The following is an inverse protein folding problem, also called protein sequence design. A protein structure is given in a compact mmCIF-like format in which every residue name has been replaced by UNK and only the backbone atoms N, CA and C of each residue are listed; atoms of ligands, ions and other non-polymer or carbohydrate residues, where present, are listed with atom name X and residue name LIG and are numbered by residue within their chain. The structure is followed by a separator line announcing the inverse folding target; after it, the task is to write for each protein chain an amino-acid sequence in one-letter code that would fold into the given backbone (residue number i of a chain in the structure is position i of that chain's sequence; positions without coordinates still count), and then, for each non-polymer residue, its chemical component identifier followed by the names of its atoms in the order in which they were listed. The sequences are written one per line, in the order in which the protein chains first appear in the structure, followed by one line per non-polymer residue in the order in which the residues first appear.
data_IF_446825080794
#
_entry.id   IF_446825080794
#
_cell.length_a   1.000
_cell.length_b   1.000
_cell.length_c   1.000
_cell.angle_alpha   90.00
_cell.angle_beta   90.00
_cell.angle_gamma   90.00
#
_symmetry.space_group_name_H-M   'P 1'
#
loop_
_entity.id
_entity.type
_entity.pdbx_description
1 polymer ?
#
# COMPACT_ATOMS: atom_id res chain seq x y z
N UNK A 1 7.60 -12.64 13.07
CA UNK A 1 6.50 -12.81 14.54
C UNK A 1 6.53 -11.33 14.34
N UNK A 2 5.16 -10.54 14.10
CA UNK A 2 4.86 -9.41 15.10
C UNK A 2 5.64 -8.17 14.81
N UNK A 3 4.96 -7.10 14.20
CA UNK A 3 4.34 -5.92 14.85
C UNK A 3 3.90 -5.29 13.74
N UNK A 4 2.78 -5.19 13.14
CA UNK A 4 2.05 -4.24 12.34
C UNK A 4 0.77 -3.74 13.25
N UNK A 5 0.69 -3.03 14.25
CA UNK A 5 -0.33 -2.39 14.57
C UNK A 5 0.29 -0.79 15.49
N UNK A 6 0.63 -0.04 14.36
CA UNK A 6 0.04 1.42 15.18
C UNK A 6 -0.09 2.34 13.73
N UNK A 7 -1.68 2.03 13.23
CA UNK A 7 -1.88 2.92 12.33
C UNK A 7 -3.21 3.54 13.19
N UNK A 8 -3.14 4.19 13.83
CA UNK A 8 -3.94 5.42 14.70
C UNK A 8 -3.26 6.44 15.29
N UNK A 9 -2.32 7.35 14.79
CA UNK A 9 -2.19 8.85 15.05
C UNK A 9 -1.70 9.38 13.90
N UNK A 10 -1.91 9.84 13.22
CA UNK A 10 -2.01 11.16 12.20
C UNK A 10 -2.85 11.58 11.36
N UNK A 11 -4.12 11.83 11.65
CA UNK A 11 -4.91 13.03 11.23
C UNK A 11 -4.54 14.51 11.75
N UNK A 12 -3.26 14.97 11.00
CA UNK A 12 -3.02 16.03 11.39
C UNK A 12 -0.99 15.83 11.65
N UNK A 13 -0.75 15.28 10.10
CA UNK A 13 1.04 15.38 10.36
C UNK A 13 1.58 16.35 9.21
N UNK A 14 2.67 17.50 10.29
CA UNK A 14 3.00 18.28 9.54
C UNK A 14 3.98 18.71 7.98
N UNK A 15 3.58 19.38 7.15
CA UNK A 15 4.29 19.68 6.22
C UNK A 15 5.92 19.59 5.97
N UNK A 16 6.32 18.72 5.54
CA UNK A 16 8.12 18.74 5.55
C UNK A 16 8.06 19.06 3.85
N UNK A 17 9.18 19.79 3.40
CA UNK A 17 9.88 19.93 1.85
C UNK A 17 10.70 19.45 1.51
N UNK A 18 10.75 18.23 0.88
CA UNK A 18 11.88 17.35 0.56
C UNK A 18 12.87 17.95 -0.31
N UNK A 19 14.33 18.06 0.19
CA UNK A 19 15.29 18.25 -0.65
C UNK A 19 15.89 16.92 -1.66
N UNK A 20 15.90 17.27 -3.05
CA UNK A 20 16.53 16.10 -3.63
C UNK A 20 18.01 16.26 -3.94
N UNK A 21 19.27 15.47 -3.96
CA UNK A 21 20.29 15.93 -4.19
C UNK A 21 20.80 15.86 -5.99
N UNK A 22 21.35 17.03 -6.38
CA UNK A 22 22.02 17.33 -7.58
C UNK A 22 22.70 15.62 -8.93
N UNK A 23 22.53 15.29 -9.45
CA UNK A 23 22.82 14.23 -10.09
C UNK A 23 24.83 14.30 -10.46
N UNK A 24 25.02 15.28 -10.16
CA UNK A 24 26.88 15.52 -9.84
C UNK A 24 27.53 14.93 -8.98
N UNK A 25 26.03 14.17 -8.18
CA UNK A 25 27.32 13.88 -6.19
C UNK A 25 27.56 12.43 -6.96
N UNK A 26 26.85 11.67 -7.96
CA UNK A 26 27.26 10.16 -8.60
C UNK A 26 28.85 10.41 -8.92
N UNK A 27 29.50 11.61 -9.68
CA UNK A 27 30.27 11.71 -9.58
C UNK A 27 31.88 11.53 -8.97
N UNK A 28 31.19 12.03 -7.49
CA UNK A 28 32.36 12.18 -6.64
C UNK A 28 32.49 10.71 -5.55
N UNK A 29 31.45 9.95 -5.85
CA UNK A 29 31.13 9.01 -4.91
C UNK A 29 31.02 7.29 -5.80
N UNK A 30 32.29 6.91 -5.67
CA UNK A 30 32.38 5.48 -6.63
C UNK A 30 31.07 4.61 -5.90
N UNK A 31 30.88 3.48 -7.10
CA UNK A 31 29.36 2.66 -7.09
C UNK A 31 30.18 1.73 -6.28
N UNK A 32 30.89 1.34 -6.29
CA UNK A 32 31.71 0.27 -5.39
C UNK A 32 31.77 0.40 -3.54
N UNK A 33 31.57 1.68 -3.28
CA UNK A 33 31.54 2.11 -2.05
C UNK A 33 30.60 2.63 -1.14
N UNK A 34 29.28 2.22 -1.68
CA UNK A 34 27.69 2.16 -1.59
C UNK A 34 27.48 0.72 -0.80
N UNK A 35 28.86 -0.04 -0.62
CA UNK A 35 28.68 -1.24 1.04
C UNK A 35 29.57 -0.66 1.98
N UNK A 36 30.00 0.18 2.22
CA UNK A 36 30.62 0.74 2.54
C UNK A 36 30.13 1.65 3.85
N UNK A 37 28.78 2.48 3.40
CA UNK A 37 27.85 3.19 4.28
C UNK A 37 26.92 3.03 4.71
N UNK A 38 26.83 3.25 6.24
CA UNK A 38 25.83 3.10 6.86
C UNK A 38 24.30 3.86 7.02
N UNK A 39 23.51 3.17 6.81
CA UNK A 39 21.99 4.08 6.10
C UNK A 39 21.39 4.14 7.37
N UNK A 40 20.38 4.87 7.72
CA UNK A 40 19.35 5.50 8.67
C UNK A 40 17.99 4.61 7.65
N UNK A 41 17.07 4.23 8.81
CA UNK A 41 16.12 3.30 8.05
C UNK A 41 14.68 4.21 8.94
N UNK A 42 14.18 4.98 8.77
CA UNK A 42 12.90 5.40 8.82
C UNK A 42 11.62 5.05 7.99
N UNK A 43 10.17 4.12 8.70
CA UNK A 43 8.69 3.37 7.91
C UNK A 43 9.24 3.18 6.93
N UNK A 44 10.40 2.40 6.80
CA UNK A 44 10.76 1.53 5.25
C UNK A 44 11.29 2.30 4.30
N UNK A 45 11.76 3.41 4.06
CA UNK A 45 12.77 3.86 2.53
C UNK A 45 13.68 4.34 3.60
N UNK A 46 15.04 4.08 3.29
CA UNK A 46 16.81 4.26 3.42
C UNK A 46 16.93 6.16 2.96
N UNK A 47 17.11 6.91 4.57
CA UNK A 47 17.05 8.29 4.51
C UNK A 47 18.77 8.25 4.87
N UNK A 48 19.14 9.35 4.49
CA UNK A 48 20.49 9.74 4.31
C UNK A 48 21.62 8.88 5.61
N UNK A 49 22.68 9.47 5.37
CA UNK A 49 24.20 8.87 5.85
C UNK A 49 23.97 9.13 6.99
N UNK A 50 24.74 8.68 7.86
CA UNK A 50 24.91 9.13 9.46
C UNK A 50 25.95 9.97 9.38
N UNK A 51 27.01 9.91 8.66
CA UNK A 51 28.34 11.05 8.48
C UNK A 51 28.42 11.29 7.10
N UNK A 52 28.80 12.27 7.11
CA UNK A 52 29.60 12.21 6.44
C UNK A 52 31.64 12.55 6.21
N UNK A 53 32.01 12.19 5.49
CA UNK A 53 33.81 12.38 5.22
C UNK A 53 34.08 12.21 3.75
N UNK A 54 35.07 13.25 3.65
CA UNK A 54 35.65 12.87 2.43
C UNK A 54 36.59 12.24 2.44
N UNK A 55 36.92 11.20 1.40
CA UNK A 55 37.92 10.47 0.64
C UNK A 55 38.40 10.66 -0.65
N UNK A 56 38.97 11.97 -0.81
CA UNK A 56 40.38 12.05 -1.71
C UNK A 56 41.65 11.80 -0.94
N UNK A 57 42.47 10.83 -1.58
CA UNK A 57 43.76 10.69 -1.48
C UNK A 57 44.47 12.13 -2.45
N UNK A 58 44.49 13.37 -1.20
CA UNK A 58 45.69 14.73 -1.16
C UNK A 58 46.77 15.15 -1.80
N UNK A 59 46.90 13.54 -2.26
CA UNK A 59 48.79 13.10 -2.29
C UNK A 59 48.82 13.21 -4.05
N UNK A 60 47.61 12.84 -4.76
CA UNK A 60 47.58 13.17 -5.91
C UNK A 60 47.09 14.36 -6.95
N UNK A 61 46.70 15.04 -5.67
CA UNK A 61 45.77 17.04 -6.17
C UNK A 61 47.48 17.73 -6.17
N UNK A 62 48.92 17.48 -5.77
CA UNK A 62 49.82 17.98 -5.04
C UNK A 62 51.09 17.52 -5.93
N UNK A 63 50.80 16.67 -6.47
CA UNK A 63 52.16 16.02 -7.36
C UNK A 63 52.23 16.27 -8.49
N UNK A 64 51.78 17.40 -9.30
CA UNK A 64 52.14 18.54 -10.78
C UNK A 64 52.96 19.57 -10.61
N UNK A 65 53.24 20.33 -9.15
CA UNK A 65 53.66 21.47 -9.07
C UNK A 65 54.87 21.88 -8.50
N UNK A 66 55.91 20.76 -8.16
CA UNK A 66 57.25 20.67 -7.66
C UNK A 66 58.34 20.06 -8.21
N UNK A 67 58.18 19.94 -9.92
CA UNK A 67 59.23 18.91 -10.62
C UNK A 67 59.85 19.93 -11.65
N UNK A 68 59.68 21.25 -12.26
CA UNK A 68 60.17 21.88 -12.76
C UNK A 68 61.18 23.18 -12.38
N UNK A 69 62.18 22.74 -11.52
CA UNK A 69 63.09 23.78 -11.34
C UNK A 69 64.09 23.58 -11.23
N UNK A 70 65.41 23.34 -12.33
CA UNK A 70 66.59 23.81 -12.54
C UNK A 70 67.81 22.73 -11.70
N UNK A 71 68.58 22.14 -12.96
CA UNK A 71 69.41 22.51 -13.62
C UNK A 71 71.06 22.18 -13.01
N UNK A 72 71.20 21.22 -14.45
CA UNK A 72 72.54 20.79 -14.76
C UNK A 72 73.99 21.53 -14.62
N UNK A 73 74.72 21.34 -13.91
CA UNK A 73 76.36 22.25 -14.14
C UNK A 73 77.24 21.05 -14.12
N UNK A 74 77.90 20.49 -15.25
CA UNK A 74 78.69 19.44 -15.23
C UNK A 74 80.23 20.16 -15.48
N UNK A 75 81.23 19.60 -14.51
CA UNK A 75 82.67 19.59 -15.07
C UNK A 75 83.57 18.59 -13.45
N UNK A 76 84.15 17.86 -14.11
CA UNK A 76 85.03 18.07 -14.75
C UNK A 76 85.50 16.13 -15.27
N UNK A 77 86.26 16.14 -15.85
CA UNK A 77 86.64 14.41 -16.36
C UNK A 77 88.29 14.40 -16.49
N UNK A 78 88.39 12.95 -15.63
CA UNK A 78 89.66 11.89 -16.03
C UNK A 78 89.09 10.65 -16.41
N UNK A 79 89.48 10.06 -17.28
CA UNK A 79 88.79 9.19 -17.94
C UNK A 79 90.00 7.85 -17.61
N UNK A 80 89.67 6.80 -17.27
CA UNK A 80 89.77 5.02 -17.10
C UNK A 80 89.05 4.35 -17.25
N UNK A 81 89.09 3.96 -18.63
CA UNK A 81 88.33 2.96 -19.29
C UNK A 81 86.61 3.01 -19.08
N UNK A 82 86.42 3.90 -20.09
CA UNK A 82 85.03 4.08 -19.94
C UNK A 82 84.17 3.14 -20.98
N UNK A 83 84.78 2.22 -22.23
CA UNK A 83 84.29 1.71 -22.91
C UNK A 83 84.04 0.02 -21.84
N UNK A 84 85.17 -0.44 -21.13
CA UNK A 84 84.40 -1.85 -20.50
C UNK A 84 83.66 -1.39 -19.67
N UNK A 85 83.57 -0.59 -18.58
CA UNK A 85 82.61 -0.14 -17.96
C UNK A 85 81.13 0.12 -18.32
N UNK A 86 81.06 0.49 -19.98
CA UNK A 86 79.69 0.77 -20.11
C UNK A 86 78.97 -0.45 -20.79
N UNK A 87 80.35 -1.62 -21.66
CA UNK A 87 79.72 -2.46 -21.79
C UNK A 87 79.25 -3.75 -20.86
N UNK A 88 80.15 -3.21 -19.84
CA UNK A 88 79.21 -4.40 -18.36
C UNK A 88 78.41 -3.97 -17.94
N UNK A 89 78.09 -2.68 -18.01
CA UNK A 89 76.73 -2.26 -17.35
C UNK A 89 75.35 -2.24 -18.54
N UNK A 90 75.92 -2.51 -19.71
CA UNK A 90 75.03 -3.07 -20.83
C UNK A 90 74.70 -4.11 -21.06
N UNK A 91 76.08 -4.86 -20.30
CA UNK A 91 75.56 -6.54 -20.15
C UNK A 91 74.59 -6.77 -18.79
N UNK A 92 74.89 -6.09 -17.86
CA UNK A 92 74.31 -6.09 -16.83
C UNK A 92 72.91 -5.97 -16.69
N UNK A 93 72.44 -4.92 -17.20
CA UNK A 93 71.16 -4.55 -17.58
C UNK A 93 70.55 -5.26 -18.37
N UNK A 94 71.39 -5.89 -19.07
CA UNK A 94 70.76 -7.03 -20.55
C UNK A 94 70.44 -8.43 -19.73
N UNK A 95 71.04 -9.10 -18.51
CA UNK A 95 71.08 -9.43 -18.07
C UNK A 95 69.62 -9.26 -16.78
N UNK A 96 69.63 -8.70 -16.11
CA UNK A 96 68.73 -7.77 -15.45
C UNK A 96 67.37 -7.79 -15.64
N UNK A 97 67.06 -7.18 -17.40
CA UNK A 97 65.92 -7.44 -18.00
C UNK A 97 65.82 -8.90 -18.41
N UNK A 98 66.95 -9.90 -19.33
CA UNK A 98 66.57 -10.86 -19.16
C UNK A 98 65.64 -12.04 -18.01
N UNK A 99 66.66 -11.55 -16.95
CA UNK A 99 66.03 -11.99 -15.16
C UNK A 99 64.38 -11.69 -15.34
N UNK A 100 64.07 -10.25 -15.35
CA UNK A 100 62.94 -9.71 -15.15
C UNK A 100 61.45 -10.78 -15.84
N UNK A 101 62.43 -10.17 -18.06
CA UNK A 101 61.11 -10.99 -18.86
C UNK A 101 61.09 -12.42 -17.90
N UNK A 102 62.36 -13.04 -17.66
CA UNK A 102 61.80 -14.59 -17.44
C UNK A 102 61.15 -14.51 -15.83
N UNK A 103 61.50 -13.85 -15.08
CA UNK A 103 60.28 -14.36 -13.84
C UNK A 103 58.45 -13.44 -14.15
N UNK A 104 58.70 -12.46 -14.90
CA UNK A 104 57.16 -12.01 -14.93
C UNK A 104 56.69 -13.41 -15.86
N UNK A 105 57.42 -13.62 -17.09
CA UNK A 105 56.59 -15.12 -17.72
C UNK A 105 56.45 -15.99 -16.69
N UNK A 106 57.03 -16.48 -16.19
CA UNK A 106 56.73 -17.30 -15.02
C UNK A 106 55.51 -17.29 -14.20
N UNK A 107 55.71 -15.84 -13.91
CA UNK A 107 54.81 -15.52 -12.69
C UNK A 107 53.38 -15.42 -13.66
N UNK A 108 53.18 -15.09 -15.03
CA UNK A 108 52.04 -14.84 -15.59
C UNK A 108 50.96 -16.14 -16.02
N UNK A 109 52.00 -17.02 -16.24
CA UNK A 109 51.80 -18.58 -15.87
C UNK A 109 50.91 -19.38 -15.22
N UNK A 110 51.25 -18.41 -13.90
CA UNK A 110 50.49 -19.34 -12.79
C UNK A 110 49.28 -18.16 -12.44
N UNK A 111 49.89 -17.30 -12.72
CA UNK A 111 48.30 -16.13 -12.72
C UNK A 111 47.30 -16.50 -13.57
N UNK A 112 47.50 -17.16 -15.00
CA UNK A 112 46.56 -17.51 -16.02
C UNK A 112 46.12 -18.91 -15.58
N UNK A 113 47.06 -19.89 -14.96
CA UNK A 113 46.44 -21.45 -14.12
C UNK A 113 45.52 -21.17 -12.99
N UNK A 114 45.97 -19.83 -12.15
CA UNK A 114 44.90 -19.57 -10.99
C UNK A 114 43.81 -19.02 -11.77
N UNK A 115 44.06 -18.11 -12.94
CA UNK A 115 42.49 -17.23 -13.40
C UNK A 115 41.35 -18.14 -13.60
N UNK A 116 41.79 -19.41 -14.73
CA UNK A 116 41.19 -20.41 -15.08
C UNK A 116 40.93 -21.30 -13.66
N UNK A 117 41.68 -22.01 -12.83
CA UNK A 117 40.74 -22.80 -11.83
C UNK A 117 40.10 -21.40 -10.61
N UNK A 118 40.29 -20.24 -10.74
CA UNK A 118 39.23 -19.48 -10.04
C UNK A 118 37.90 -19.50 -11.15
N UNK A 119 37.77 -19.14 -12.56
CA UNK A 119 36.77 -18.91 -13.37
C UNK A 119 36.10 -20.03 -13.13
N UNK A 120 36.48 -21.55 -13.49
CA UNK A 120 35.97 -22.45 -12.82
C UNK A 120 35.40 -23.18 -11.76
N UNK A 121 35.89 -22.45 -10.66
CA UNK A 121 35.21 -22.09 -9.14
C UNK A 121 34.09 -21.81 -8.99
N UNK A 122 34.02 -20.22 -9.84
CA UNK A 122 33.19 -19.40 -9.96
C UNK A 122 31.56 -19.64 -10.90
N UNK A 123 32.04 -20.21 -11.52
CA UNK A 123 31.24 -20.97 -12.49
C UNK A 123 30.33 -22.09 -11.71
N UNK A 124 30.81 -22.72 -11.41
CA UNK A 124 30.34 -23.94 -10.32
C UNK A 124 29.34 -23.20 -9.31
N UNK A 125 29.93 -22.08 -8.92
CA UNK A 125 29.28 -21.15 -7.56
C UNK A 125 28.12 -20.37 -8.13
N UNK A 126 27.94 -19.90 -9.56
CA UNK A 126 27.20 -19.32 -10.16
C UNK A 126 25.69 -20.48 -10.20
N UNK A 127 26.15 -21.58 -10.78
CA UNK A 127 25.11 -22.85 -10.88
C UNK A 127 24.39 -22.89 -9.80
N UNK A 128 25.67 -23.19 -8.70
CA UNK A 128 24.74 -23.54 -7.37
C UNK A 128 24.12 -22.39 -6.75
N UNK A 129 24.29 -20.76 -7.06
CA UNK A 129 22.93 -19.79 -6.65
C UNK A 129 22.11 -20.09 -7.42
N UNK A 130 21.84 -19.98 -8.79
CA UNK A 130 20.75 -20.01 -9.72
C UNK A 130 19.92 -21.24 -9.24
N UNK A 131 20.38 -22.03 -9.01
CA UNK A 131 19.31 -23.44 -8.41
C UNK A 131 18.96 -22.82 -7.08
N UNK A 132 19.42 -22.38 -6.18
CA UNK A 132 19.21 -21.83 -4.99
C UNK A 132 17.95 -21.27 -5.17
N UNK A 133 17.68 -20.17 -6.01
CA UNK A 133 17.28 -18.96 -6.34
C UNK A 133 16.48 -19.28 -7.20
N UNK A 134 16.19 -20.60 -7.91
CA UNK A 134 15.19 -21.49 -8.33
C UNK A 134 14.41 -21.82 -7.24
N UNK A 135 14.99 -22.58 -6.60
CA UNK A 135 13.94 -23.36 -5.33
C UNK A 135 13.34 -22.66 -4.49
N UNK A 136 14.30 -21.09 -4.05
CA UNK A 136 13.57 -20.09 -2.60
C UNK A 136 12.11 -19.27 -3.67
N UNK A 137 12.44 -19.36 -4.92
CA UNK A 137 11.15 -18.94 -5.89
C UNK A 137 9.89 -20.19 -5.84
N UNK A 138 10.45 -21.17 -5.82
CA UNK A 138 9.54 -22.14 -5.81
C UNK A 138 8.86 -22.31 -4.27
N UNK A 139 9.50 -22.24 -3.38
CA UNK A 139 9.11 -21.93 -2.14
C UNK A 139 7.98 -21.02 -1.39
N UNK A 140 8.26 -19.70 -2.08
CA UNK A 140 7.77 -18.69 -1.87
C UNK A 140 6.37 -19.14 -2.79
N UNK A 141 6.55 -19.94 -3.57
CA UNK A 141 4.66 -19.91 -4.78
C UNK A 141 4.31 -21.14 -3.84
N UNK A 142 5.06 -22.14 -3.27
CA UNK A 142 4.42 -23.27 -2.35
C UNK A 142 3.46 -22.49 -0.95
N UNK A 143 3.87 -21.88 -0.52
CA UNK A 143 3.45 -20.92 0.88
C UNK A 143 2.54 -20.10 0.14
N UNK A 144 2.67 -19.38 -0.88
CA UNK A 144 1.31 -18.48 -1.37
C UNK A 144 0.45 -19.13 -1.83
N UNK A 145 0.43 -20.49 -2.30
CA UNK A 145 -0.40 -20.84 -2.74
C UNK A 145 -1.38 -21.87 -1.18
N UNK A 146 -0.58 -22.52 -0.21
CA UNK A 146 -0.98 -22.70 0.86
C UNK A 146 -1.82 -21.73 1.49
N UNK A 147 -1.24 -20.39 1.41
CA UNK A 147 -2.35 -19.33 2.29
C UNK A 147 -3.51 -19.20 1.56
N UNK A 148 -3.46 -18.93 0.35
CA UNK A 148 -4.81 -19.09 -0.84
C UNK A 148 -5.87 -20.27 -0.77
N UNK A 149 -5.41 -21.22 -0.44
CA UNK A 149 -5.96 -22.70 -0.01
C UNK A 149 -6.85 -22.32 1.45
N UNK A 150 -5.99 -21.68 2.36
CA UNK A 150 -6.18 -21.83 3.57
C UNK A 150 -7.44 -20.67 3.66
N UNK A 151 -7.36 -19.73 2.81
CA UNK A 151 -8.32 -18.67 3.03
C UNK A 151 -9.41 -19.07 1.95
N UNK A 152 -9.51 -20.01 0.89
CA UNK A 152 -10.32 -20.32 0.56
C UNK A 152 -11.11 -21.34 1.42
N UNK A 153 -10.78 -22.57 2.12
CA UNK A 153 -11.33 -23.17 2.68
C UNK A 153 -12.04 -22.30 4.05
N UNK A 154 -11.53 -21.31 4.55
CA UNK A 154 -12.39 -20.40 5.76
C UNK A 154 -13.76 -20.07 4.87
N UNK A 155 -13.59 -18.84 3.42
CA UNK A 155 -14.35 -18.84 2.73
C UNK A 155 -15.43 -20.19 2.97
N UNK A 156 -15.12 -21.30 2.51
CA UNK A 156 -16.09 -22.39 2.16
C UNK A 156 -16.37 -22.39 3.28
N UNK A 157 -16.25 -22.49 4.59
CA UNK A 157 -16.87 -22.50 5.99
C UNK A 157 -17.86 -21.69 6.36
N UNK A 158 -17.09 -20.49 6.01
CA UNK A 158 -18.25 -19.17 6.66
C UNK A 158 -19.40 -19.71 5.45
N UNK A 159 -19.24 -19.79 4.03
CA UNK A 159 -20.41 -19.94 2.96
C UNK A 159 -21.44 -21.14 3.73
N UNK A 160 -20.65 -22.47 4.22
CA UNK A 160 -21.53 -23.07 4.84
C UNK A 160 -22.34 -23.01 6.19
N UNK A 161 -22.32 -22.13 6.52
CA UNK A 161 -22.66 -21.48 7.70
C UNK A 161 -23.62 -20.38 7.73
N UNK A 162 -23.55 -19.50 6.88
CA UNK A 162 -24.61 -18.59 6.83
C UNK A 162 -25.15 -19.37 5.26
N UNK A 163 -25.20 -20.56 4.34
CA UNK A 163 -26.02 -21.35 4.01
C UNK A 163 -26.84 -21.79 5.24
N UNK A 164 -26.80 -22.13 5.89
CA UNK A 164 -27.50 -23.08 7.14
C UNK A 164 -27.92 -21.80 8.25
N UNK A 165 -27.71 -20.55 7.76
CA UNK A 165 -28.36 -19.58 8.86
C UNK A 165 -29.94 -19.42 7.76
N UNK A 166 -29.00 -19.10 6.31
CA UNK A 166 -30.30 -18.72 5.69
C UNK A 166 -31.74 -20.38 5.07
N UNK A 167 -31.32 -21.24 5.56
CA UNK A 167 -31.96 -22.11 5.59
C UNK A 167 -33.47 -21.54 7.14
N UNK A 168 -32.57 -21.55 8.11
CA UNK A 168 -33.34 -21.39 9.52
C UNK A 168 -33.83 -19.89 8.94
N UNK A 169 -33.80 -18.55 8.44
CA UNK A 169 -34.17 -17.73 8.06
C UNK A 169 -35.46 -17.84 6.82
N UNK A 170 -35.03 -18.63 6.15
CA UNK A 170 -36.11 -19.01 5.31
C UNK A 170 -37.60 -19.59 5.63
N UNK A 171 -37.36 -20.22 6.92
CA UNK A 171 -38.28 -21.20 7.34
C UNK A 171 -39.16 -19.56 8.22
N UNK A 172 -38.54 -18.78 9.24
CA UNK A 172 -39.28 -17.36 9.14
C UNK A 172 -40.03 -16.67 8.14
N UNK A 173 -38.80 -16.01 6.91
CA UNK A 173 -38.92 -15.63 5.76
C UNK A 173 -40.70 -15.82 5.22
N UNK A 174 -40.95 -17.05 5.00
CA UNK A 174 -42.46 -17.23 4.65
C UNK A 174 -43.46 -16.66 5.31
N UNK A 175 -43.56 -16.42 6.64
CA UNK A 175 -44.58 -15.77 7.40
C UNK A 175 -44.56 -14.28 7.09
N UNK A 176 -43.69 -13.34 6.87
CA UNK A 176 -43.38 -12.24 6.77
C UNK A 176 -43.85 -11.59 4.70
N UNK A 177 -43.93 -12.47 3.67
CA UNK A 177 -43.61 -12.27 2.83
C UNK A 177 -44.68 -11.43 1.84
N UNK A 178 -45.91 -10.85 2.49
CA UNK A 178 -46.64 -9.95 2.25
C UNK A 178 -46.48 -8.52 2.10
N UNK A 179 -45.27 -8.02 2.96
CA UNK A 179 -45.10 -6.54 2.59
C UNK A 179 -43.54 -6.20 1.89
N UNK A 180 -43.72 -5.13 0.49
CA UNK A 180 -41.88 -5.29 0.09
C UNK A 180 -41.72 -4.15 1.05
N UNK A 181 -40.34 -4.15 1.06
CA UNK A 181 -40.10 -3.26 2.22
C UNK A 181 -39.77 -1.76 1.70
N UNK A 182 -39.98 -0.85 2.64
CA UNK A 182 -39.43 0.21 1.83
C UNK A 182 -38.00 0.78 1.37
N UNK A 183 -37.01 0.53 2.21
CA UNK A 183 -35.80 0.30 1.89
C UNK A 183 -35.38 -0.25 2.68
N UNK A 184 -33.68 -1.05 2.15
CA UNK A 184 -32.80 -1.13 2.84
C UNK A 184 -31.83 -0.37 3.40
N UNK A 185 -31.61 -0.42 4.69
CA UNK A 185 -30.41 0.36 5.36
C UNK A 185 -29.21 -0.07 5.82
N UNK A 186 -28.47 0.29 5.03
CA UNK A 186 -26.79 -0.24 4.97
C UNK A 186 -25.71 0.67 6.07
N UNK A 187 -25.30 0.01 7.09
CA UNK A 187 -24.00 0.92 8.02
C UNK A 187 -22.67 0.58 7.28
N UNK A 188 -22.06 1.54 6.58
CA UNK A 188 -20.90 1.20 5.87
C UNK A 188 -19.72 1.16 7.05
N UNK A 189 -19.13 0.20 7.52
CA UNK A 189 -17.71 0.01 8.29
C UNK A 189 -16.46 -0.05 7.90
N UNK A 190 -15.82 -0.29 8.79
CA UNK A 190 -14.14 -0.68 8.23
C UNK A 190 -13.44 -1.47 9.28
N UNK A 191 -12.85 -0.44 10.33
CA UNK A 191 -12.00 -1.00 11.38
C UNK A 191 -11.99 -0.29 12.91
N UNK A 192 -13.61 0.64 12.49
CA UNK A 192 -13.68 1.18 14.14
C UNK A 192 -14.52 0.80 15.21
N UNK A 193 -14.65 -0.48 15.51
CA UNK A 193 -15.78 -1.40 16.10
C UNK A 193 -16.30 -0.31 17.05
N UNK A 194 -15.67 0.90 18.27
CA UNK A 194 -16.55 1.41 19.24
C UNK A 194 -17.58 2.52 18.72
N UNK A 195 -17.12 3.12 17.58
CA UNK A 195 -18.11 4.26 17.14
C UNK A 195 -19.32 3.02 16.15
N UNK A 196 -18.58 2.02 15.77
CA UNK A 196 -19.67 1.17 14.77
C UNK A 196 -20.79 0.61 15.95
N UNK A 197 -20.54 0.16 17.41
CA UNK A 197 -21.42 -0.13 17.88
C UNK A 197 -22.28 0.89 18.46
N UNK A 198 -22.09 2.16 18.65
CA UNK A 198 -22.71 3.27 19.28
C UNK A 198 -23.82 3.23 17.67
N UNK A 199 -23.47 3.56 16.66
CA UNK A 199 -24.20 3.77 15.72
C UNK A 199 -25.32 2.39 15.15
N UNK A 200 -25.09 1.46 15.57
CA UNK A 200 -26.03 -0.10 15.62
C UNK A 200 -26.62 0.34 16.73
N UNK A 201 -26.17 0.61 18.29
CA UNK A 201 -27.14 0.68 18.94
C UNK A 201 -28.26 1.71 18.83
N UNK A 202 -27.83 2.84 18.32
CA UNK A 202 -28.79 4.55 17.92
C UNK A 202 -29.60 3.94 17.02
N UNK A 203 -29.79 3.03 15.94
CA UNK A 203 -30.40 2.64 14.45
C UNK A 203 -31.40 1.10 15.69
N UNK A 204 -31.18 0.28 16.22
CA UNK A 204 -31.45 -0.75 17.06
C UNK A 204 -32.51 -0.18 17.98
N UNK A 205 -32.35 0.77 18.45
CA UNK A 205 -33.29 1.49 19.43
C UNK A 205 -34.47 2.20 18.97
N UNK A 206 -34.68 2.04 17.08
CA UNK A 206 -36.08 2.63 16.27
C UNK A 206 -36.21 1.83 15.36
N UNK A 207 -35.51 0.54 14.80
CA UNK A 207 -35.27 0.10 13.74
C UNK A 207 -36.32 -1.59 14.40
N UNK A 208 -35.97 -1.71 15.24
CA UNK A 208 -36.58 -2.99 16.01
C UNK A 208 -37.96 -3.20 15.57
N UNK A 209 -38.92 -2.20 16.19
CA UNK A 209 -40.28 -1.60 15.54
C UNK A 209 -40.73 -2.02 14.08
N UNK A 210 -39.89 -1.37 13.40
CA UNK A 210 -40.20 -1.20 11.37
C UNK A 210 -39.22 -2.15 11.05
N UNK A 211 -38.58 -3.42 11.14
CA UNK A 211 -37.44 -4.12 10.66
C UNK A 211 -38.24 -4.91 9.36
N UNK A 212 -39.02 -4.91 9.10
CA UNK A 212 -39.91 -5.71 8.05
C UNK A 212 -40.24 -4.46 6.75
N UNK A 213 -40.24 -3.38 7.19
CA UNK A 213 -39.54 -2.30 6.40
C UNK A 213 -38.31 -2.07 5.96
N UNK A 214 -37.70 -1.82 6.88
CA UNK A 214 -36.06 -1.31 7.10
C UNK A 214 -35.59 -2.18 7.32
N UNK A 215 -35.04 -3.48 6.59
CA UNK A 215 -34.42 -4.55 6.59
C UNK A 215 -32.93 -3.77 7.42
N UNK A 216 -32.10 -4.33 8.12
CA UNK A 216 -30.71 -3.43 8.32
C UNK A 216 -29.79 -4.82 7.99
N UNK A 217 -28.52 -3.74 7.58
CA UNK A 217 -27.34 -4.36 7.04
C UNK A 217 -26.62 -3.80 7.38
N UNK A 218 -25.17 -4.66 7.35
CA UNK A 218 -24.12 -3.94 7.86
C UNK A 218 -23.32 -4.64 6.75
N UNK A 219 -22.29 -3.33 6.12
CA UNK A 219 -21.17 -3.91 5.27
C UNK A 219 -19.80 -3.47 5.73
N UNK A 220 -18.87 -4.58 5.86
CA UNK A 220 -17.89 -4.17 6.29
C UNK A 220 -16.54 -3.84 5.26
N UNK A 221 -15.52 -3.09 5.24
CA UNK A 221 -14.68 -3.20 4.38
C UNK A 221 -13.37 -3.60 5.41
N UNK A 222 -12.74 -5.03 5.15
CA UNK A 222 -11.35 -5.69 5.41
C UNK A 222 -11.66 -6.28 5.84
N UNK A 223 -10.40 -7.00 6.94
CA UNK A 223 -10.67 -8.18 7.54
C UNK A 223 -10.39 -7.86 9.29
N UNK A 224 -10.85 -6.68 9.72
CA UNK A 224 -11.06 -6.14 10.75
C UNK A 224 -12.14 -6.87 11.74
N UNK A 225 -11.48 -7.75 12.49
CA UNK A 225 -12.14 -9.12 13.13
C UNK A 225 -12.88 -8.43 14.79
N UNK A 226 -12.68 -7.18 14.89
CA UNK A 226 -13.15 -6.70 16.42
C UNK A 226 -14.62 -6.41 15.31
N UNK A 227 -14.55 -5.41 14.35
CA UNK A 227 -16.21 -5.16 13.61
C UNK A 227 -16.38 -6.28 13.34
N UNK A 228 -15.74 -7.20 12.67
CA UNK A 228 -16.80 -8.72 12.40
C UNK A 228 -17.22 -9.37 13.56
N UNK A 229 -16.95 -9.32 15.18
CA UNK A 229 -17.37 -9.95 15.82
C UNK A 229 -18.20 -9.46 16.51
N UNK A 230 -18.56 -7.74 16.19
CA UNK A 230 -19.43 -7.20 17.02
C UNK A 230 -20.62 -7.26 15.85
N UNK A 231 -20.33 -6.89 14.97
CA UNK A 231 -21.38 -6.91 14.06
C UNK A 231 -22.22 -8.40 13.65
N UNK A 232 -21.59 -9.38 14.03
CA UNK A 232 -22.63 -10.28 14.24
C UNK A 232 -22.76 -11.07 15.71
N UNK A 233 -22.41 -10.55 16.59
CA UNK A 233 -22.93 -9.94 18.15
C UNK A 233 -25.02 -10.36 17.61
N UNK A 234 -25.28 -9.45 16.44
CA UNK A 234 -26.76 -8.80 16.37
C UNK A 234 -27.52 -9.86 15.80
N UNK A 235 -28.65 -9.88 16.42
CA UNK A 235 -29.54 -11.16 15.57
C UNK A 235 -29.88 -10.32 14.40
N UNK A 236 -30.59 -9.38 14.51
CA UNK A 236 -31.27 -8.67 14.20
C UNK A 236 -30.80 -8.02 12.49
N UNK A 237 -29.58 -8.45 12.65
CA UNK A 237 -28.53 -7.56 11.09
C UNK A 237 -28.47 -8.51 10.47
N UNK A 238 -28.51 -7.91 8.95
CA UNK A 238 -27.34 -9.22 7.98
C UNK A 238 -25.80 -8.47 7.82
N UNK A 239 -25.11 -9.04 8.13
CA UNK A 239 -23.67 -8.44 7.86
C UNK A 239 -23.16 -9.18 6.75
N UNK A 240 -22.65 -7.91 5.78
CA UNK A 240 -21.70 -9.01 4.45
C UNK A 240 -20.23 -8.31 4.89
N UNK A 241 -19.45 -8.88 4.13
CA UNK A 241 -18.05 -8.34 4.03
C UNK A 241 -16.99 -8.12 2.50
N UNK A 242 -16.69 -7.32 2.10
CA UNK A 242 -16.16 -6.39 1.65
C UNK A 242 -14.45 -6.79 1.67
N UNK A 243 -13.71 -8.15 1.13
CA UNK A 243 -12.42 -8.04 0.97
C UNK A 243 -11.66 -7.54 -0.70
N UNK A 244 -11.50 -6.77 -0.38
CA UNK A 244 -10.61 -6.00 -1.99
C UNK A 244 -9.35 -6.22 -1.73
N UNK A 245 -8.47 -7.07 -2.13
CA UNK A 245 -7.07 -7.26 -1.93
C UNK A 245 -6.47 -6.67 -3.25
N UNK A 246 -7.09 -5.93 -4.30
CA UNK A 246 -6.70 -5.02 -5.39
C UNK A 246 -5.47 -4.43 -4.85
N UNK A 247 -4.91 -4.38 -6.02
CA UNK A 247 -3.60 -3.44 -6.18
C UNK A 247 -4.55 -1.82 -6.96
N UNK A 248 -4.78 -0.57 -5.85
CA UNK A 248 -5.61 0.46 -6.80
C UNK A 248 -4.61 1.32 -7.64
N UNK A 249 -4.04 1.08 -8.99
CA UNK A 249 -4.10 1.75 -9.67
C UNK A 249 -4.31 3.02 -9.40
N UNK A 250 -3.04 4.37 -9.14
CA UNK A 250 -3.56 5.75 -9.20
C UNK A 250 -3.30 6.19 -10.35
N UNK A 251 -4.15 7.02 -10.55
CA UNK A 251 -3.85 8.03 -12.03
C UNK A 251 -2.59 8.99 -11.58
N UNK A 252 -2.26 9.91 -10.82
CA UNK A 252 -1.53 10.36 -10.31
C UNK A 252 -0.49 10.05 -9.26
N UNK A 253 0.70 10.27 -9.21
CA UNK A 253 1.21 9.97 -8.12
C UNK A 253 1.21 10.87 -6.93
N UNK A 254 0.79 10.23 -5.87
CA UNK A 254 0.87 10.76 -4.56
C UNK A 254 -0.95 11.22 -4.02
N UNK A 255 -2.12 10.16 -5.11
CA UNK A 255 -2.88 9.89 -4.80
C UNK A 255 -3.58 9.06 -3.63
N UNK A 256 -4.81 9.68 -2.66
CA UNK A 256 -5.02 8.54 -1.67
C UNK A 256 -5.86 7.43 -1.71
N UNK A 257 -5.23 6.71 -1.90
CA UNK A 257 -5.34 5.24 -2.17
C UNK A 257 -6.61 4.80 -1.18
N UNK A 258 -6.85 5.39 0.03
CA UNK A 258 -8.36 5.29 0.83
C UNK A 258 -9.27 5.72 0.04
N UNK A 259 -9.34 6.90 -0.50
CA UNK A 259 -10.85 7.39 -1.59
C UNK A 259 -11.59 5.81 -2.58
N UNK A 260 -10.19 5.60 -2.83
CA UNK A 260 -10.53 4.31 -3.88
C UNK A 260 -11.05 3.23 -3.28
N UNK A 261 -10.58 2.93 -1.97
CA UNK A 261 -11.51 2.11 -1.50
C UNK A 261 -12.68 2.05 -0.64
N UNK A 262 -12.76 3.28 -0.34
CA UNK A 262 -14.27 3.72 -0.33
C UNK A 262 -15.15 3.50 -1.02
N UNK A 263 -14.51 3.91 -2.27
CA UNK A 263 -15.84 3.91 -3.44
C UNK A 263 -15.81 2.62 -3.85
N UNK A 264 -15.09 1.64 -3.79
CA UNK A 264 -15.10 0.17 -4.04
C UNK A 264 -15.89 -0.40 -3.53
N UNK A 265 -15.78 -0.09 -1.38
CA UNK A 265 -16.93 -0.75 -0.79
C UNK A 265 -18.20 0.01 -1.09
N UNK A 266 -18.42 1.11 -1.18
CA UNK A 266 -19.52 1.79 -1.38
C UNK A 266 -20.31 0.77 -2.47
N UNK A 267 -19.78 1.18 -3.89
CA UNK A 267 -19.94 0.08 -4.86
C UNK A 267 -20.26 -1.06 -4.89
N UNK A 268 -19.64 -1.71 -4.25
CA UNK A 268 -20.12 -3.38 -3.80
C UNK A 268 -21.10 -3.47 -3.10
N UNK A 269 -21.48 -2.69 -1.87
CA UNK A 269 -22.11 -2.95 -1.18
C UNK A 269 -23.74 -2.46 -1.31
N UNK A 270 -23.68 -1.35 -2.20
CA UNK A 270 -25.02 -0.92 -3.14
C UNK A 270 -25.23 -1.70 -4.16
N UNK A 271 -24.52 -2.71 -4.93
CA UNK A 271 -24.64 -3.30 -5.79
C UNK A 271 -25.12 -4.46 -5.12
N UNK A 272 -24.49 -5.33 -4.25
CA UNK A 272 -25.18 -6.42 -3.47
C UNK A 272 -26.65 -5.81 -3.25
N UNK A 273 -26.96 -4.88 -2.54
CA UNK A 273 -28.34 -4.12 -1.87
C UNK A 273 -29.42 -4.34 -3.37
N UNK A 274 -28.87 -3.74 -4.64
CA UNK A 274 -30.50 -3.35 -5.29
C UNK A 274 -29.60 -4.29 -6.69
N UNK A 275 -28.45 -5.79 -7.09
CA UNK A 275 -28.99 -6.55 -7.81
C UNK A 275 -29.38 -7.90 -7.08
N UNK A 276 -28.53 -8.23 -6.21
CA UNK A 276 -28.39 -9.32 -5.20
C UNK A 276 -29.96 -9.69 -4.38
N UNK A 277 -30.25 -8.79 -3.44
CA UNK A 277 -31.11 -8.21 -2.97
C UNK A 277 -32.31 -7.88 -3.29
N UNK A 278 -32.35 -7.33 -4.51
CA UNK A 278 -33.51 -6.99 -5.16
C UNK A 278 -34.32 -5.46 -4.61
N UNK A 279 -33.88 -5.01 -3.86
CA UNK A 279 -34.01 -3.27 -2.81
C UNK A 279 -34.49 -2.28 -3.87
N UNK A 280 -35.93 -1.79 -4.09
CA UNK A 280 -35.77 -0.60 -4.89
C UNK A 280 -35.27 0.83 -4.18
N UNK A 281 -34.87 0.46 -3.63
CA UNK A 281 -34.13 1.79 -2.01
C UNK A 281 -33.46 1.52 -1.25
N UNK A 282 -32.17 2.23 -0.99
CA UNK A 282 -31.49 2.06 -0.10
C UNK A 282 -31.02 3.13 0.53
N UNK A 283 -31.04 3.13 2.46
CA UNK A 283 -30.21 4.38 2.77
C UNK A 283 -28.91 4.49 3.45
N UNK A 284 -28.06 4.53 3.30
CA UNK A 284 -26.82 4.78 3.32
C UNK A 284 -26.30 5.49 4.68
N UNK A 285 -25.50 4.66 5.90
CA UNK A 285 -25.04 5.11 7.04
C UNK A 285 -23.93 5.27 7.33
N UNK A 286 -22.35 5.93 7.50
CA UNK A 286 -21.23 5.72 7.91
C UNK A 286 -21.40 5.36 9.39
N UNK A 287 -20.65 4.57 9.97
CA UNK A 287 -20.38 3.83 11.23
C UNK A 287 -19.87 5.06 12.26
N UNK A 288 -19.67 5.79 11.85
CA UNK A 288 -19.77 7.30 13.15
C UNK A 288 -21.00 8.27 13.39
N UNK A 289 -22.46 7.59 12.83
CA UNK A 289 -23.20 8.11 12.99
C UNK A 289 -24.50 7.72 13.98
N UNK A 290 -25.04 8.78 14.23
CA UNK A 290 -26.41 8.27 15.18
C UNK A 290 -27.77 9.06 14.57
N UNK A 291 -28.83 8.44 14.99
CA UNK A 291 -29.78 8.21 14.17
C UNK A 291 -31.38 8.92 14.84
N UNK A 292 -32.28 9.95 14.49
CA UNK A 292 -32.96 11.03 15.44
C UNK A 292 -34.13 9.75 15.58
N UNK A 293 -34.82 10.23 16.74
CA UNK A 293 -36.49 8.89 16.71
C UNK A 293 -37.09 8.75 15.54
N UNK A 294 -37.53 9.76 14.70
CA UNK A 294 -38.17 10.53 13.39
C UNK A 294 -37.39 9.56 12.16
N UNK A 295 -35.77 9.30 12.47
CA UNK A 295 -34.92 8.80 11.18
C UNK A 295 -36.17 7.78 10.13
N UNK A 296 -36.64 6.92 10.36
CA UNK A 296 -37.70 6.15 9.89
C UNK A 296 -38.51 7.04 9.93
N UNK A 297 -39.81 7.31 10.03
CA UNK A 297 -40.97 8.30 9.56
C UNK A 297 -40.50 9.30 8.55
N UNK A 298 -38.71 10.05 8.58
CA UNK A 298 -38.91 10.68 8.00
C UNK A 298 -38.48 10.02 6.21
N UNK A 299 -37.95 9.11 6.12
CA UNK A 299 -37.24 8.36 4.83
C UNK A 299 -38.48 7.18 4.45
N UNK A 300 -39.42 7.16 5.27
CA UNK A 300 -41.01 6.51 4.83
C UNK A 300 -41.92 7.39 4.08
N UNK A 301 -41.79 8.82 4.48
CA UNK A 301 -42.70 9.65 3.92
C UNK A 301 -41.46 10.41 2.48
N UNK A 302 -41.02 10.31 2.79
CA UNK A 302 -39.74 10.65 1.49
C UNK A 302 -39.69 9.76 0.17
N UNK A 303 -39.58 8.31 0.95
CA UNK A 303 -40.03 7.77 -0.57
C UNK A 303 -40.89 7.62 -1.51
N UNK A 304 -42.30 8.08 -1.56
CA UNK A 304 -43.10 8.36 -2.88
C UNK A 304 -42.96 9.81 -3.15
N UNK A 305 -41.86 10.76 -2.69
CA UNK A 305 -42.35 11.64 -3.44
C UNK A 305 -40.95 11.67 -4.83
N UNK A 306 -39.83 10.82 -3.89
CA UNK A 306 -38.66 10.30 -4.78
C UNK A 306 -39.04 9.31 -6.06
N UNK A 307 -40.07 8.09 -5.74
CA UNK A 307 -40.69 7.58 -7.45
C UNK A 307 -41.55 8.39 -8.22
N UNK A 308 -42.01 9.50 -7.98
CA UNK A 308 -42.83 10.34 -8.41
C UNK A 308 -41.99 11.35 -9.27
N UNK A 309 -40.99 12.08 -8.59
CA UNK A 309 -40.11 13.06 -8.76
C UNK A 309 -39.14 12.85 -9.50
N UNK A 310 -38.58 12.94 -10.31
CA UNK A 310 -37.16 12.55 -11.22
C UNK A 310 -36.25 13.20 -11.10
N UNK A 311 -36.48 14.36 -10.54
CA UNK A 311 -35.76 15.66 -10.20
C UNK A 311 -35.00 15.39 -9.06
N UNK A 312 -36.00 14.46 -7.99
CA UNK A 312 -35.13 13.95 -6.77
C UNK A 312 -33.77 12.80 -7.09
N UNK A 313 -33.02 13.03 -6.98
CA UNK A 313 -31.46 11.93 -6.96
C UNK A 313 -31.12 11.32 -5.48
N UNK A 314 -31.58 12.38 -4.49
CA UNK A 314 -31.21 11.83 -3.19
C UNK A 314 -31.90 12.82 -2.10
N UNK A 315 -32.34 11.87 -1.05
CA UNK A 315 -32.72 12.38 -0.03
C UNK A 315 -31.94 12.47 1.22
N UNK A 316 -31.35 13.31 2.06
CA UNK A 316 -30.40 13.37 2.84
C UNK A 316 -30.95 13.50 4.24
N UNK A 317 -30.34 13.08 5.07
CA UNK A 317 -30.95 13.45 6.69
C UNK A 317 -30.07 14.47 7.38
N UNK A 318 -29.23 15.06 6.58
CA UNK A 318 -28.16 16.14 7.18
C UNK A 318 -28.68 17.58 6.50
N UNK A 319 -28.24 18.74 7.40
CA UNK A 319 -28.27 19.61 6.85
C UNK A 319 -27.14 20.61 7.18
N UNK A 320 -26.11 20.93 5.89
CA UNK A 320 -24.66 21.46 6.13
C UNK A 320 -24.98 22.75 7.11
N UNK A 321 -25.75 23.20 6.82
CA UNK A 321 -26.05 24.37 7.94
C UNK A 321 -26.73 24.21 9.32
N UNK A 322 -26.87 23.03 9.47
CA UNK A 322 -28.12 22.58 10.73
C UNK A 322 -27.58 22.73 12.37
N UNK A 323 -27.11 23.73 12.34
CA UNK A 323 -26.44 24.24 13.80
C UNK A 323 -27.72 24.97 14.57
N UNK A 324 -27.82 24.84 15.83
CA UNK A 324 -29.10 24.94 16.60
C UNK A 324 -29.36 26.83 16.42
N UNK A 325 -28.22 27.23 16.15
CA UNK A 325 -28.86 28.89 15.90
C UNK A 325 -29.50 29.26 14.84
N UNK A 326 -29.31 28.33 13.90
CA UNK A 326 -30.28 28.62 12.27
C UNK A 326 -30.84 27.80 11.99
N UNK A 327 -31.60 26.61 12.93
CA UNK A 327 -32.93 26.07 12.76
C UNK A 327 -33.79 26.59 13.34
N UNK A 328 -34.77 27.08 12.94
CA UNK A 328 -36.26 27.62 13.44
C UNK A 328 -37.21 26.92 13.34
N UNK A 329 -37.35 25.87 12.01
CA UNK A 329 -38.57 24.70 11.89
C UNK A 329 -37.84 23.31 11.60
N UNK A 330 -38.73 22.51 12.80
CA UNK A 330 -38.21 21.15 13.03
C UNK A 330 -38.76 20.08 11.62
N UNK A 331 -39.74 20.78 10.90
CA UNK A 331 -40.65 19.93 10.21
C UNK A 331 -40.55 20.23 8.78
N UNK A 332 -39.49 21.75 8.82
CA UNK A 332 -39.51 22.11 6.96
C UNK A 332 -38.39 21.34 6.47
N UNK A 333 -39.12 20.80 5.08
CA UNK A 333 -37.87 20.37 4.39
C UNK A 333 -37.74 21.18 3.14
N UNK A 334 -36.34 20.91 2.61
CA UNK A 334 -35.68 21.86 1.84
C UNK A 334 -35.00 20.67 0.46
N UNK A 335 -35.14 21.26 -0.77
CA UNK A 335 -34.52 21.06 -1.72
C UNK A 335 -33.20 22.15 -1.77
N UNK A 336 -32.09 20.56 -2.41
CA UNK A 336 -30.87 21.67 -2.31
C UNK A 336 -30.02 20.82 -3.45
N UNK A 337 -29.61 21.67 -4.53
CA UNK A 337 -28.50 21.57 -5.57
C UNK A 337 -27.16 20.82 -4.62
N UNK A 338 -27.01 21.06 -3.79
CA UNK A 338 -25.54 20.21 -3.19
C UNK A 338 -25.93 19.02 -2.57
N UNK A 339 -25.70 17.50 -3.01
CA UNK A 339 -25.39 16.81 -2.12
C UNK A 339 -24.79 16.89 -1.06
N UNK A 340 -25.37 16.65 0.13
CA UNK A 340 -24.74 16.54 1.62
C UNK A 340 -24.21 15.06 1.94
N UNK A 341 -24.63 14.04 1.66
CA UNK A 341 -24.23 12.73 1.86
C UNK A 341 -24.59 12.20 3.30
N UNK A 342 -24.38 12.10 4.32
CA UNK A 342 -24.82 11.65 5.48
C UNK A 342 -26.09 11.55 6.10
N UNK A 343 -26.17 10.19 5.98
CA UNK A 343 -27.33 9.44 5.92
C UNK A 343 -28.31 9.49 4.84
N UNK A 344 -28.48 8.87 4.34
CA UNK A 344 -28.83 9.63 2.49
C UNK A 344 -29.64 8.42 1.76
N UNK A 345 -30.83 8.11 1.12
CA UNK A 345 -31.12 7.77 0.48
C UNK A 345 -31.45 7.68 -1.11
N UNK A 346 -31.36 6.80 -2.11
CA UNK A 346 -31.47 6.67 -3.02
C UNK A 346 -31.99 5.74 -3.58
N UNK A 347 -32.65 5.31 -4.89
CA UNK A 347 -33.76 4.47 -5.52
C UNK A 347 -32.16 3.32 -6.28
N UNK A 348 -32.85 2.54 -6.99
CA UNK A 348 -32.94 1.44 -7.86
C UNK A 348 -32.24 2.11 -9.33
N UNK A 349 -33.11 2.75 -9.74
CA UNK A 349 -33.45 3.81 -11.09
C UNK A 349 -32.16 4.65 -10.71
N UNK A 350 -31.67 5.03 -10.35
CA UNK A 350 -30.39 6.48 -9.87
C UNK A 350 -29.42 5.69 -10.06
N UNK A 351 -28.92 4.48 -8.92
CA UNK A 351 -28.04 3.73 -8.92
C UNK A 351 -27.83 2.96 -10.29
N UNK A 352 -29.35 2.27 -11.30
CA UNK A 352 -28.53 2.17 -12.40
C UNK A 352 -27.71 2.83 -13.52
N UNK A 353 -28.27 4.12 -13.18
CA UNK A 353 -27.78 5.25 -13.66
C UNK A 353 -25.62 5.67 -13.44
N UNK A 354 -25.63 5.52 -12.10
CA UNK A 354 -24.53 6.02 -11.81
C UNK A 354 -23.38 4.58 -11.75
N UNK A 355 -24.29 3.36 -11.77
CA UNK A 355 -23.03 2.42 -11.13
C UNK A 355 -22.54 2.14 -12.91
N UNK A 356 -23.24 2.56 -14.20
CA UNK A 356 -22.40 1.82 -15.11
C UNK A 356 -21.47 2.63 -15.77
N UNK A 357 -20.68 3.53 -14.61
CA UNK A 357 -19.08 4.15 -14.70
C UNK A 357 -18.36 3.36 -13.78
#
# INVERSE_FOLDING_TARGET
MHNIFKGGKDHASARYVYICLSPITRFLFPKGDDCLLDYLNEDRQSIELTWYMPTIPMVLVNSSEEASERGIDPKETIARNVCDVRILLFAVAAAFIYIQIRLFGTQFGYANRLAAAVESKCHCTSEIRLLIDQISTQQKRIVSLEEKKKNQDQEYGQFRALVHDLERKGAQNMIDKLQVPVAAVVVMACNRPNYHERTIESILKYQCSVASKFPLFISQEGPNENVKHKALTYNQVTYMQHLDFETVPTERPRELIVYYKITSHCKWALDRLFYKHNFTRAIILEDDMEISPDFFDYFEAAATPMDKDRTIMAVSSWNDNGQKQFVHDLKGLYRSDLFPGLGWMLTKVTWDELSLK
#
